data_IF_146354432135
#
_entry.id   IF_146354432135
#
_cell.length_a   1.000
_cell.length_b   1.000
_cell.length_c   1.000
_cell.angle_alpha   90.00
_cell.angle_beta   90.00
_cell.angle_gamma   90.00
#
_symmetry.space_group_name_H-M   'P 1'
#
loop_
_entity.id
_entity.type
_entity.pdbx_description
1 polymer ?
#
# COMPACT_ATOMS: atom_id res chain seq x y z
N UNK A 1 -24.74 -24.07 39.61
CA UNK A 1 -24.32 -24.56 38.22
C UNK A 1 -24.43 -23.27 37.46
N UNK A 2 -24.96 -22.52 37.22
CA UNK A 2 -24.36 -20.70 36.45
C UNK A 2 -23.17 -20.42 36.58
N UNK A 3 -22.35 -20.36 37.92
CA UNK A 3 -20.97 -20.10 37.45
C UNK A 3 -20.54 -20.50 36.50
N UNK A 4 -20.66 -21.85 36.55
CA UNK A 4 -19.92 -22.99 35.60
C UNK A 4 -20.20 -23.16 34.01
N UNK A 5 -21.48 -22.57 33.82
CA UNK A 5 -21.84 -22.69 32.23
C UNK A 5 -20.98 -20.95 32.01
N UNK A 6 -20.55 -20.35 32.69
CA UNK A 6 -20.52 -18.66 32.53
C UNK A 6 -18.70 -18.63 32.22
N UNK A 7 -18.23 -19.81 32.85
CA UNK A 7 -16.85 -19.93 32.63
C UNK A 7 -16.76 -21.10 31.40
N UNK A 8 -17.15 -22.07 31.58
CA UNK A 8 -17.40 -22.76 30.50
C UNK A 8 -17.34 -21.95 28.37
N UNK A 9 -18.19 -20.88 28.61
CA UNK A 9 -18.82 -19.93 27.85
C UNK A 9 -17.63 -19.01 27.43
N UNK A 10 -17.13 -18.59 28.48
CA UNK A 10 -15.53 -17.60 28.40
C UNK A 10 -14.66 -18.81 27.99
N UNK A 11 -14.49 -19.53 28.13
CA UNK A 11 -13.10 -20.74 27.82
C UNK A 11 -13.46 -21.08 26.29
N UNK A 12 -14.70 -21.58 25.68
CA UNK A 12 -14.97 -22.07 24.67
C UNK A 12 -15.08 -20.32 24.00
N UNK A 13 -15.54 -18.88 24.43
CA UNK A 13 -15.26 -17.67 23.52
C UNK A 13 -13.34 -17.40 23.10
N UNK A 14 -13.02 -17.72 24.01
CA UNK A 14 -11.13 -17.85 24.51
C UNK A 14 -10.98 -18.91 23.66
N UNK A 15 -10.97 -19.99 23.28
CA UNK A 15 -10.50 -20.89 22.40
C UNK A 15 -11.19 -20.30 21.17
N UNK A 16 -12.05 -20.48 20.59
CA UNK A 16 -12.83 -19.50 19.16
C UNK A 16 -11.95 -18.68 19.01
N UNK A 17 -11.57 -17.64 20.35
CA UNK A 17 -10.21 -16.65 19.49
C UNK A 17 -9.41 -16.81 18.93
N UNK A 18 -9.07 -18.00 20.04
CA UNK A 18 -7.56 -18.54 19.65
C UNK A 18 -7.41 -19.58 18.46
N UNK A 19 -8.54 -20.00 17.59
CA UNK A 19 -8.63 -20.19 16.46
C UNK A 19 -8.35 -19.64 15.17
N UNK A 20 -9.19 -18.89 15.32
CA UNK A 20 -9.38 -17.79 14.26
C UNK A 20 -8.17 -17.11 14.31
N UNK A 21 -7.29 -16.80 15.19
CA UNK A 21 -5.75 -16.10 15.22
C UNK A 21 -4.97 -16.06 14.28
N UNK A 22 -4.76 -17.95 13.57
CA UNK A 22 -3.65 -18.09 13.26
C UNK A 22 -4.37 -17.67 11.85
N UNK A 23 -5.32 -18.14 11.07
CA UNK A 23 -5.84 -18.23 9.86
C UNK A 23 -5.62 -16.50 9.44
N UNK A 24 -6.20 -15.38 10.15
CA UNK A 24 -5.93 -13.81 9.98
C UNK A 24 -4.71 -13.45 10.01
N UNK A 25 -3.61 -13.78 10.79
CA UNK A 25 -2.28 -13.81 10.33
C UNK A 25 -1.80 -13.87 8.84
N UNK A 26 -2.18 -15.05 8.62
CA UNK A 26 -1.40 -15.56 7.05
C UNK A 26 -2.08 -14.94 6.16
N UNK A 27 -3.72 -14.44 6.20
CA UNK A 27 -4.29 -13.81 5.44
C UNK A 27 -3.10 -12.39 5.14
N UNK A 28 -3.31 -11.76 6.51
CA UNK A 28 -2.87 -10.55 6.32
C UNK A 28 -1.03 -10.36 5.76
N UNK A 29 -0.49 -12.00 6.07
CA UNK A 29 0.92 -11.95 5.25
C UNK A 29 0.86 -12.07 4.11
N UNK A 30 0.02 -13.10 3.43
CA UNK A 30 -0.31 -12.68 2.10
C UNK A 30 -0.47 -11.58 1.52
N UNK A 31 -1.28 -10.66 2.12
CA UNK A 31 -1.75 -9.44 1.47
C UNK A 31 -0.48 -7.96 1.85
N UNK A 32 0.19 -8.60 2.42
CA UNK A 32 1.56 -7.57 2.60
C UNK A 32 2.66 -7.88 0.95
N UNK A 33 2.87 -9.37 0.71
CA UNK A 33 3.27 -10.20 0.03
C UNK A 33 2.76 -9.76 -1.47
N UNK A 34 1.36 -9.61 -1.97
CA UNK A 34 1.05 -9.19 -2.76
C UNK A 34 1.12 -7.78 -3.43
N UNK A 35 1.00 -6.75 -2.01
CA UNK A 35 0.90 -5.39 -2.10
C UNK A 35 2.69 -5.34 -2.37
N UNK A 36 3.64 -5.80 -2.20
CA UNK A 36 5.04 -5.60 -2.28
C UNK A 36 5.09 -6.37 -4.14
N UNK A 37 4.28 -7.41 -4.42
CA UNK A 37 4.65 -7.56 -5.92
C UNK A 37 4.04 -6.57 -6.46
N UNK A 38 3.05 -5.95 -6.16
CA UNK A 38 2.56 -4.65 -6.64
C UNK A 38 3.46 -3.70 -7.22
N UNK A 39 4.24 -3.16 -6.08
CA UNK A 39 5.38 -2.01 -6.22
C UNK A 39 6.41 -2.60 -6.91
N UNK A 40 6.96 -4.03 -6.88
CA UNK A 40 8.06 -4.59 -7.43
C UNK A 40 7.79 -4.34 -8.95
N UNK A 41 6.70 -4.66 -9.55
CA UNK A 41 6.23 -4.75 -11.06
C UNK A 41 6.29 -3.55 -11.73
N UNK A 42 5.23 -2.81 -10.57
CA UNK A 42 5.47 -1.34 -11.20
C UNK A 42 6.83 -0.86 -10.79
N UNK A 43 8.12 -1.16 -10.13
CA UNK A 43 9.25 -0.56 -9.97
C UNK A 43 9.83 -1.24 -11.94
N UNK A 44 10.06 -2.48 -11.82
CA UNK A 44 10.23 -3.32 -13.15
C UNK A 44 9.93 -2.19 -14.17
N UNK A 45 8.75 -2.18 -14.54
CA UNK A 45 7.91 -1.84 -16.01
C UNK A 45 8.46 0.09 -15.44
N UNK A 46 8.65 0.73 -15.03
CA UNK A 46 9.66 1.91 -14.72
C UNK A 46 10.89 2.13 -14.97
N UNK A 47 11.52 0.81 -14.50
CA UNK A 47 13.11 0.64 -14.76
C UNK A 47 13.42 0.70 -16.16
N UNK A 48 12.37 -0.49 -16.74
CA UNK A 48 12.54 -1.22 -18.10
C UNK A 48 12.45 0.52 -19.11
N UNK A 49 11.17 1.32 -18.98
CA UNK A 49 10.70 2.35 -19.08
C UNK A 49 12.55 3.03 -19.09
N UNK A 50 12.86 3.71 -18.07
CA UNK A 50 14.13 3.93 -18.06
C UNK A 50 15.75 3.68 -18.63
N UNK A 51 15.73 2.53 -18.95
CA UNK A 51 16.25 1.90 -20.09
C UNK A 51 16.10 1.40 -21.20
N UNK A 52 15.10 2.50 -21.67
CA UNK A 52 14.79 2.40 -22.98
C UNK A 52 14.64 1.15 -23.28
N UNK A 53 14.27 -0.19 -22.31
CA UNK A 53 13.61 -1.26 -22.93
C UNK A 53 12.48 -1.64 -23.34
N UNK A 54 11.53 -0.68 -23.21
CA UNK A 54 9.86 -0.90 -23.73
C UNK A 54 8.93 -1.09 -22.66
N UNK A 55 9.45 -0.45 -21.31
CA UNK A 55 8.94 -0.52 -19.95
C UNK A 55 7.62 0.90 -20.73
N UNK A 56 6.75 0.69 -19.55
CA UNK A 56 6.17 1.66 -19.04
C UNK A 56 6.18 2.76 -17.80
N UNK A 57 6.00 3.78 -18.37
CA UNK A 57 5.79 4.68 -16.80
C UNK A 57 4.42 4.45 -16.55
N UNK A 58 4.15 3.72 -15.50
CA UNK A 58 2.46 3.39 -14.72
C UNK A 58 2.23 3.13 -13.78
N UNK A 59 1.18 3.17 -13.43
CA UNK A 59 0.55 3.09 -12.14
C UNK A 59 -0.12 2.24 -12.23
N UNK A 60 -0.37 1.60 -10.76
CA UNK A 60 -1.32 0.37 -10.57
C UNK A 60 -2.13 0.03 -11.43
N UNK A 61 -2.88 1.20 -12.16
CA UNK A 61 -4.05 0.32 -12.84
C UNK A 61 -3.38 0.34 -14.16
N UNK A 62 -2.80 0.40 -14.71
CA UNK A 62 -1.65 0.33 -15.84
C UNK A 62 -0.60 -0.76 -15.81
N UNK A 63 -0.29 -1.15 -14.84
CA UNK A 63 0.71 -2.62 -14.21
C UNK A 63 -0.10 -3.45 -14.27
N UNK A 64 -1.76 -3.21 -13.43
CA UNK A 64 -2.58 -4.29 -13.70
C UNK A 64 -2.92 -5.27 -15.31
N UNK A 65 -3.39 -3.86 -16.13
CA UNK A 65 -3.52 -4.73 -17.88
C UNK A 65 -2.26 -4.79 -18.30
N UNK A 66 -1.01 -4.42 -17.87
CA UNK A 66 0.49 -4.73 -18.54
C UNK A 66 0.52 -5.93 -18.13
N UNK A 67 0.34 -6.76 -17.11
CA UNK A 67 0.43 -7.69 -16.51
C UNK A 67 -0.56 -8.65 -17.12
N UNK A 68 -1.97 -8.30 -17.46
CA UNK A 68 -3.19 -9.09 -17.91
C UNK A 68 -2.54 -9.50 -19.38
N UNK A 69 -2.08 -8.41 -20.31
CA UNK A 69 -1.66 -9.24 -21.66
C UNK A 69 -0.39 -10.02 -21.51
N UNK A 70 0.20 -10.49 -20.43
CA UNK A 70 1.34 -11.49 -20.62
C UNK A 70 1.03 -12.64 -20.18
N UNK A 71 1.91 -14.25 -20.69
CA UNK A 71 1.29 -15.42 -20.32
C UNK A 71 1.39 -15.61 -18.38
N UNK A 72 0.62 -16.22 -18.14
CA UNK A 72 0.20 -16.43 -16.76
C UNK A 72 -0.34 -15.60 -16.04
N UNK A 73 -0.61 -14.29 -16.59
CA UNK A 73 -1.03 -12.46 -16.19
C UNK A 73 -2.12 -12.35 -15.76
N UNK A 74 -3.09 -13.78 -15.97
CA UNK A 74 -4.46 -13.93 -15.25
C UNK A 74 -4.35 -14.24 -13.76
N UNK A 75 -3.22 -15.65 -14.08
CA UNK A 75 -3.14 -16.04 -12.49
C UNK A 75 -2.29 -15.26 -11.52
N UNK A 76 -1.30 -14.52 -12.26
CA UNK A 76 -1.15 -13.44 -10.93
C UNK A 76 -2.02 -11.92 -10.54
N UNK A 77 -2.98 -12.45 -11.83
CA UNK A 77 -4.35 -10.80 -10.97
C UNK A 77 -4.86 -12.03 -10.18
N UNK A 78 -5.19 -13.07 -10.41
CA UNK A 78 -6.11 -13.53 -9.22
C UNK A 78 -5.21 -13.80 -8.19
N UNK A 79 -4.33 -14.06 -7.69
CA UNK A 79 -3.25 -13.89 -7.19
C UNK A 79 -2.88 -12.96 -5.93
N UNK A 80 -2.60 -11.58 -7.21
CA UNK A 80 -2.45 -10.19 -6.30
C UNK A 80 -3.91 -9.90 -5.76
N UNK A 81 -5.13 -10.04 -6.56
CA UNK A 81 -6.23 -9.84 -6.00
C UNK A 81 -6.44 -10.43 -4.30
N UNK A 82 -6.63 -11.78 -4.34
CA UNK A 82 -6.80 -12.25 -3.31
C UNK A 82 -5.89 -11.84 -2.14
N UNK A 83 -4.56 -11.53 -2.49
CA UNK A 83 -3.74 -11.50 -1.84
C UNK A 83 -4.03 -10.03 -1.08
N UNK A 84 -4.19 -9.03 -1.91
CA UNK A 84 -5.24 -7.83 -1.24
C UNK A 84 -6.26 -7.78 -0.72
N UNK A 85 -7.13 -8.30 -0.66
CA UNK A 85 -8.17 -8.58 0.02
C UNK A 85 -8.11 -9.25 1.63
N UNK A 86 -6.81 -10.11 1.59
CA UNK A 86 -6.09 -10.42 2.68
C UNK A 86 -5.67 -9.27 3.48
N UNK A 87 -4.95 -8.27 2.65
CA UNK A 87 -4.38 -6.91 3.68
C UNK A 87 -5.33 -6.06 3.67
N UNK A 88 -6.48 -6.07 2.83
CA UNK A 88 -7.52 -5.12 3.24
C UNK A 88 -8.24 -5.87 4.66
N UNK A 89 -8.51 -6.66 4.48
CA UNK A 89 -8.98 -7.87 5.79
C UNK A 89 -8.30 -6.77 7.01
N UNK A 90 -7.05 -7.41 7.04
CA UNK A 90 -5.88 -6.78 8.24
C UNK A 90 -5.97 -5.49 8.61
N UNK A 91 -6.29 -4.42 7.24
CA UNK A 91 -6.38 -3.17 7.67
C UNK A 91 -7.55 -2.69 8.49
N UNK A 92 -8.38 -3.38 7.80
CA UNK A 92 -9.86 -3.32 8.62
C UNK A 92 -9.89 -4.10 9.84
N UNK A 93 -8.84 -4.78 10.41
CA UNK A 93 -8.63 -5.14 11.72
C UNK A 93 -7.89 -4.17 12.57
N UNK A 94 -6.93 -3.63 11.97
CA UNK A 94 -6.15 -2.21 13.03
C UNK A 94 -7.08 -1.35 13.05
N UNK A 95 -7.72 -1.06 12.52
CA UNK A 95 -8.76 -0.10 12.36
C UNK A 95 -9.98 -0.33 13.74
N UNK A 96 -10.42 -1.64 13.94
CA UNK A 96 -11.51 -1.89 14.48
C UNK A 96 -10.62 -2.34 15.89
N UNK A 97 -10.05 -3.37 15.87
CA UNK A 97 -9.27 -4.14 16.83
C UNK A 97 -8.01 -3.88 18.14
N UNK A 98 -7.92 -2.47 16.90
CA UNK A 98 -6.20 -1.56 17.53
C UNK A 98 -4.82 -2.84 17.63
N UNK A 99 -4.75 -3.82 17.21
CA UNK A 99 -3.52 -5.12 17.71
C UNK A 99 -2.41 -4.12 17.65
N UNK A 100 -2.27 -3.23 17.20
CA UNK A 100 -0.70 -2.17 17.67
C UNK A 100 -0.96 -1.60 18.10
N UNK A 101 -2.42 -1.39 19.60
CA UNK A 101 -2.36 -0.44 20.69
C UNK A 101 -1.98 0.91 20.44
N UNK A 102 -2.55 1.70 19.24
CA UNK A 102 -2.16 2.82 18.91
C UNK A 102 -3.36 3.82 19.63
N UNK A 103 -4.22 3.45 20.31
CA UNK A 103 -5.36 3.89 21.17
C UNK A 103 -6.00 5.04 20.83
N UNK A 104 -6.87 5.32 21.69
CA UNK A 104 -7.80 6.37 20.94
C UNK A 104 -7.87 7.95 20.95
N UNK A 105 -6.87 8.16 21.35
CA UNK A 105 -6.10 9.73 21.64
C UNK A 105 -5.96 10.09 20.18
N UNK A 106 -5.69 11.51 19.82
CA UNK A 106 -5.71 11.97 18.49
C UNK A 106 -4.42 11.27 17.39
N UNK A 107 -3.58 10.81 17.74
CA UNK A 107 -2.29 10.46 17.53
C UNK A 107 -2.92 8.94 16.78
N UNK A 108 -3.73 8.52 17.65
CA UNK A 108 -3.61 6.92 17.21
C UNK A 108 -5.18 7.21 16.32
N UNK A 109 -6.04 7.59 16.52
CA UNK A 109 -7.25 7.64 16.10
C UNK A 109 -7.12 8.43 14.59
N UNK A 110 -6.02 9.14 14.12
CA UNK A 110 -5.33 9.70 13.29
C UNK A 110 -4.46 8.59 12.31
N UNK A 111 -3.57 7.36 12.76
CA UNK A 111 -3.14 6.18 12.51
C UNK A 111 -4.30 5.51 12.18
N UNK A 112 -5.03 5.14 12.66
CA UNK A 112 -6.72 4.20 12.48
C UNK A 112 -6.90 4.47 11.14
N UNK A 113 -7.26 5.72 11.28
CA UNK A 113 -7.94 6.84 9.99
C UNK A 113 -6.85 6.25 8.80
N UNK A 114 -5.48 6.35 8.93
CA UNK A 114 -4.94 5.76 7.93
C UNK A 114 -4.88 4.60 7.39
N UNK A 115 -4.91 3.70 8.35
CA UNK A 115 -5.12 2.42 7.95
C UNK A 115 -6.72 2.50 6.91
N UNK A 116 -7.72 2.85 7.39
CA UNK A 116 -9.27 2.62 7.06
C UNK A 116 -8.94 3.09 5.12
N UNK A 117 -8.24 4.23 5.12
CA UNK A 117 -7.91 4.71 4.05
C UNK A 117 -6.89 4.04 3.04
N UNK A 118 -6.27 3.37 3.76
CA UNK A 118 -4.95 2.21 3.00
C UNK A 118 -6.40 0.82 2.87
N UNK A 119 -6.95 0.06 3.27
CA UNK A 119 -7.92 -0.68 2.98
C UNK A 119 -9.29 -0.47 1.98
N UNK A 120 -9.17 1.20 1.58
CA UNK A 120 -9.72 1.37 0.87
C UNK A 120 -9.37 1.62 -0.63
N UNK A 121 -7.91 1.98 -0.51
CA UNK A 121 -7.25 2.23 -1.42
C UNK A 121 -6.77 0.72 -2.03
N UNK A 122 -6.42 -0.31 -1.55
CA UNK A 122 -6.18 -1.81 -1.67
C UNK A 122 -7.35 -2.50 -2.20
N UNK A 123 -8.44 -2.12 -1.28
CA UNK A 123 -10.26 -2.64 -2.27
C UNK A 123 -10.15 -2.35 -3.05
N UNK A 124 -9.75 -1.49 -3.90
CA UNK A 124 -10.23 -0.54 -4.90
C UNK A 124 -9.17 -1.02 -6.15
N UNK A 125 -7.84 -1.34 -5.70
CA UNK A 125 -6.39 -2.16 -5.91
C UNK A 125 -7.27 -3.83 -6.66
N UNK A 126 -7.54 -4.10 -5.83
CA UNK A 126 -8.11 -5.66 -5.63
C UNK A 126 -9.25 -6.33 -6.40
N UNK A 127 -10.27 -4.99 -6.55
CA UNK A 127 -11.40 -5.57 -7.27
C UNK A 127 -11.02 -4.72 -8.34
N UNK A 128 -10.18 -3.80 -9.11
CA UNK A 128 -9.50 -4.06 -9.97
C UNK A 128 -8.71 -4.79 -10.98
N UNK A 129 -8.16 -5.77 -10.11
CA UNK A 129 -6.94 -7.11 -10.37
C UNK A 129 -8.09 -8.36 -10.63
N UNK A 130 -9.30 -8.48 -10.26
CA UNK A 130 -10.07 -9.41 -9.77
C UNK A 130 -10.96 -9.12 -11.28
N UNK A 131 -11.84 -7.85 -11.40
CA UNK A 131 -12.18 -7.74 -12.77
C UNK A 131 -11.42 -7.49 -14.01
N UNK A 132 -10.48 -7.24 -14.19
CA UNK A 132 -9.36 -7.70 -14.96
C UNK A 132 -9.30 -9.11 -15.28
N UNK A 133 -8.87 -9.93 -14.12
CA UNK A 133 -8.59 -11.25 -14.25
C UNK A 133 -9.73 -11.71 -14.85
N UNK A 134 -11.21 -11.55 -14.88
CA UNK A 134 -12.62 -12.21 -14.87
C UNK A 134 -12.87 -11.67 -16.42
N UNK A 135 -12.43 -10.77 -17.11
CA UNK A 135 -12.30 -10.45 -18.31
C UNK A 135 -13.42 -9.19 -18.22
N UNK A 136 -14.49 -9.21 -17.01
CA UNK A 136 -15.41 -7.69 -16.64
C UNK A 136 -15.32 -6.58 -17.22
N UNK A 137 -13.74 -6.37 -18.08
CA UNK A 137 -14.06 -4.75 -18.35
C UNK A 137 -13.32 -3.73 -16.93
N UNK A 138 -12.58 -3.42 -17.20
CA UNK A 138 -11.63 -2.36 -16.09
C UNK A 138 -12.69 -1.11 -16.18
N UNK A 139 -13.42 -1.04 -14.90
CA UNK A 139 -14.32 -0.23 -14.81
C UNK A 139 -13.67 0.73 -13.46
N UNK A 140 -12.19 0.85 -13.55
CA UNK A 140 -12.05 1.81 -12.67
C UNK A 140 -11.63 3.00 -13.11
N UNK A 141 -12.08 4.28 -12.33
CA UNK A 141 -11.88 5.63 -12.43
C UNK A 141 -10.64 6.09 -12.25
N UNK A 142 -9.64 7.05 -13.01
CA UNK A 142 -8.35 7.23 -12.95
C UNK A 142 -8.37 8.40 -11.65
N UNK A 143 -7.59 8.91 -11.33
CA UNK A 143 -7.22 9.71 -10.41
C UNK A 143 -7.98 11.28 -10.91
N UNK A 144 -7.94 11.62 -12.05
CA UNK A 144 -8.46 12.79 -13.00
C UNK A 144 -9.90 12.62 -12.55
N UNK A 145 -10.23 11.17 -12.90
CA UNK A 145 -12.09 11.05 -12.90
C UNK A 145 -12.48 11.27 -11.26
N UNK A 146 -11.68 10.54 -10.92
CA UNK A 146 -12.16 10.62 -9.53
C UNK A 146 -12.23 12.43 -8.89
N UNK A 147 -11.31 13.20 -9.05
CA UNK A 147 -10.78 14.34 -8.74
C UNK A 147 -11.67 15.56 -9.54
N UNK A 148 -12.14 14.74 -10.73
CA UNK A 148 -13.44 15.91 -11.92
C UNK A 148 -14.05 15.53 -10.94
N UNK A 149 -15.12 14.64 -10.92
CA UNK A 149 -16.38 14.17 -9.70
C UNK A 149 -16.30 15.06 -8.18
N UNK A 150 -15.45 15.17 -7.83
CA UNK A 150 -15.23 15.63 -6.64
C UNK A 150 -14.81 17.09 -6.91
N UNK A 151 -14.56 17.65 -7.73
CA UNK A 151 -14.17 19.14 -8.10
C UNK A 151 -16.02 19.98 -8.36
N UNK A 152 -16.86 18.96 -9.17
CA UNK A 152 -18.28 18.93 -9.42
C UNK A 152 -18.97 19.36 -7.92
N UNK A 153 -18.31 19.04 -6.43
CA UNK A 153 -19.42 19.16 -5.57
C UNK A 153 -19.30 20.24 -4.54
N UNK A 154 -19.93 20.82 -3.91
CA UNK A 154 -19.60 21.72 -3.12
C UNK A 154 -18.43 21.41 -1.95
N UNK A 155 -17.59 22.41 -2.23
CA UNK A 155 -15.93 22.17 -1.39
C UNK A 155 -15.29 20.85 -1.92
N UNK A 156 -15.03 20.82 -3.09
CA UNK A 156 -14.55 19.55 -3.41
C UNK A 156 -13.18 19.76 -3.64
N UNK A 157 -12.99 21.33 -3.95
CA UNK A 157 -11.76 21.97 -4.02
C UNK A 157 -10.92 21.98 -2.26
N UNK A 158 -11.63 21.93 -1.43
CA UNK A 158 -11.24 21.79 -0.54
C UNK A 158 -10.98 20.39 0.31
N UNK A 159 -11.94 19.21 -0.42
CA UNK A 159 -11.32 17.79 0.08
C UNK A 159 -10.42 17.55 -0.55
N UNK A 160 -10.12 17.90 -1.67
CA UNK A 160 -8.74 17.45 -2.40
C UNK A 160 -7.73 18.03 -2.00
N UNK A 161 -8.08 19.35 -1.49
CA UNK A 161 -6.17 19.85 -1.60
C UNK A 161 -6.49 19.15 0.16
N UNK A 162 -7.36 18.92 1.00
CA UNK A 162 -6.99 17.94 2.36
C UNK A 162 -6.44 16.75 2.10
N UNK A 163 -6.73 15.94 1.38
CA UNK A 163 -6.13 14.79 0.77
C UNK A 163 -4.78 14.97 0.21
N UNK A 164 -4.57 16.07 -0.25
CA UNK A 164 -2.87 16.23 -0.63
C UNK A 164 -2.55 16.39 0.51
N UNK A 165 -2.65 17.31 1.26
CA UNK A 165 -2.28 17.52 2.35
C UNK A 165 -1.65 15.90 3.41
N UNK A 166 -2.71 15.31 3.16
CA UNK A 166 -2.66 14.00 4.08
C UNK A 166 -1.90 12.88 3.36
N UNK A 167 -1.52 13.11 1.98
CA UNK A 167 -0.65 12.21 1.19
C UNK A 167 0.97 12.54 1.49
N UNK A 168 1.20 14.05 1.68
CA UNK A 168 2.49 14.50 1.71
C UNK A 168 2.74 14.14 3.27
N UNK A 169 1.79 14.59 4.47
CA UNK A 169 2.47 14.03 5.58
C UNK A 169 2.60 12.30 5.58
N UNK A 170 1.97 11.94 5.24
CA UNK A 170 2.50 10.33 4.75
C UNK A 170 3.37 10.09 4.33
N UNK A 171 4.20 10.64 3.16
CA UNK A 171 5.19 11.07 2.24
C UNK A 171 6.42 11.25 3.15
N UNK A 172 6.05 11.98 4.25
CA UNK A 172 7.46 12.55 4.59
C UNK A 172 7.28 12.11 5.77
N UNK A 173 6.14 10.87 6.87
CA UNK A 173 6.39 10.00 7.43
C UNK A 173 6.88 8.60 7.18
N UNK A 174 6.47 8.35 5.72
CA UNK A 174 7.65 7.17 5.17
C UNK A 174 9.23 7.43 4.86
N UNK A 175 9.08 9.03 4.52
CA UNK A 175 11.03 9.46 4.49
C UNK A 175 11.64 9.36 5.58
N UNK A 176 10.81 9.79 6.74
CA UNK A 176 11.20 9.75 8.42
C UNK A 176 11.37 8.71 8.66
N UNK A 177 10.46 7.66 8.88
CA UNK A 177 10.48 6.25 9.17
C UNK A 177 11.43 5.04 8.32
N UNK A 178 11.66 5.46 6.64
CA UNK A 178 13.02 5.10 6.14
C UNK A 178 14.15 5.55 6.49
N UNK A 179 14.75 6.66 7.03
CA UNK A 179 16.01 7.33 7.36
C UNK A 179 16.02 6.62 8.70
N UNK A 180 15.74 6.84 9.63
CA UNK A 180 15.02 5.96 11.17
C UNK A 180 15.27 4.62 11.26
N UNK A 181 14.65 4.14 10.40
CA UNK A 181 15.01 2.66 10.45
C UNK A 181 14.07 1.95 11.30
N UNK A 182 12.95 2.82 12.04
CA UNK A 182 12.20 2.35 12.90
C UNK A 182 11.29 1.65 12.37
N UNK A 183 10.79 0.94 11.35
CA UNK A 183 10.38 -0.07 10.75
C UNK A 183 10.93 -1.04 10.97
N UNK A 184 11.89 -1.27 11.17
CA UNK A 184 12.62 -2.54 11.62
C UNK A 184 11.90 -3.19 13.21
N UNK A 185 11.29 -2.51 13.75
CA UNK A 185 11.11 -2.90 15.16
C UNK A 185 9.65 -3.54 14.83
N UNK A 186 9.11 -3.69 13.70
CA UNK A 186 8.28 -4.04 13.41
C UNK A 186 8.30 -5.86 13.19
N UNK A 187 9.31 -6.02 13.04
CA UNK A 187 10.12 -7.29 12.56
C UNK A 187 10.24 -8.19 13.67
N UNK A 188 10.15 -9.79 13.91
CA UNK A 188 10.25 -11.10 14.35
C UNK A 188 12.16 -11.00 13.92
N UNK A 189 12.60 -10.06 14.82
CA UNK A 189 13.97 -10.01 13.97
C UNK A 189 14.93 -11.32 14.27
N UNK A 190 14.72 -12.27 15.76
CA UNK A 190 14.84 -13.59 16.43
C UNK A 190 14.72 -14.27 15.35
N UNK A 191 14.19 -14.34 14.44
CA UNK A 191 13.34 -15.46 13.65
C UNK A 191 14.12 -15.02 11.99
N UNK A 192 15.31 -14.45 12.05
CA UNK A 192 16.02 -13.67 10.97
C UNK A 192 17.13 -14.43 11.10
N UNK A 193 17.67 -14.79 9.44
CA UNK A 193 19.30 -14.76 9.72
C UNK A 193 19.72 -13.55 9.48
N UNK A 194 21.13 -13.55 9.49
CA UNK A 194 21.87 -12.40 9.36
C UNK A 194 21.41 -11.61 8.02
N UNK A 195 21.21 -12.16 6.96
CA UNK A 195 21.43 -12.25 5.15
C UNK A 195 19.99 -11.65 5.21
N UNK A 196 19.05 -11.86 5.47
CA UNK A 196 17.43 -11.70 5.86
C UNK A 196 17.39 -10.00 6.58
N UNK A 197 18.17 -10.34 7.37
CA UNK A 197 17.84 -9.18 7.77
C UNK A 197 18.83 -7.47 7.43
N UNK A 198 19.64 -8.05 6.84
CA UNK A 198 20.40 -6.98 5.83
C UNK A 198 19.47 -6.47 4.65
N UNK A 199 18.98 -7.54 3.88
CA UNK A 199 18.33 -7.65 3.15
C UNK A 199 17.09 -6.46 3.37
N UNK A 200 16.23 -6.89 4.44
CA UNK A 200 15.47 -5.98 4.85
C UNK A 200 14.86 -4.74 5.56
N UNK A 201 16.57 -4.51 5.96
CA UNK A 201 16.97 -3.33 6.35
C UNK A 201 17.16 -2.51 5.29
N UNK A 202 17.95 -2.73 4.50
CA UNK A 202 18.13 -2.05 3.04
C UNK A 202 17.22 -1.77 1.78
N UNK A 203 16.37 -2.98 1.76
CA UNK A 203 15.39 -2.51 0.66
C UNK A 203 14.41 -1.82 1.56
N UNK A 204 13.97 -2.12 3.02
CA UNK A 204 13.20 -1.35 4.09
C UNK A 204 13.18 0.63 3.80
N UNK A 205 14.75 0.43 3.85
CA UNK A 205 15.24 1.67 4.41
C UNK A 205 15.21 2.46 2.91
N UNK A 206 15.47 1.99 1.44
CA UNK A 206 15.50 2.62 0.15
C UNK A 206 14.46 2.90 -0.23
N UNK A 207 13.65 2.08 -0.29
CA UNK A 207 12.01 1.60 -0.89
C UNK A 207 11.35 2.36 -0.13
N UNK A 208 11.43 2.76 1.17
CA UNK A 208 10.67 3.31 2.36
C UNK A 208 10.76 5.02 1.53
N UNK A 209 11.99 5.41 1.57
CA UNK A 209 12.50 6.57 1.27
C UNK A 209 11.78 7.08 -0.26
N UNK A 210 11.88 6.32 -1.32
CA UNK A 210 11.69 6.47 -2.78
C UNK A 210 10.35 6.49 -2.61
N UNK A 211 9.65 5.31 -2.15
CA UNK A 211 8.12 5.94 -1.85
C UNK A 211 7.46 6.75 -1.34
N UNK A 212 8.02 7.12 -0.11
CA UNK A 212 7.62 8.84 0.60
C UNK A 212 8.16 9.58 -0.72
N UNK A 213 9.16 9.51 -1.63
CA UNK A 213 9.37 10.98 -2.20
C UNK A 213 8.41 10.92 -3.33
N UNK A 214 7.71 9.83 -3.67
CA UNK A 214 6.95 9.68 -5.09
C UNK A 214 5.16 9.81 -4.17
N UNK A 215 5.11 9.35 -3.14
CA UNK A 215 3.88 9.75 -2.28
C UNK A 215 3.42 11.63 -2.24
N UNK A 216 4.70 12.05 -1.83
CA UNK A 216 5.24 13.45 -1.60
C UNK A 216 5.11 14.24 -2.79
N UNK A 217 5.27 13.74 -3.89
CA UNK A 217 5.11 14.26 -5.39
C UNK A 217 3.46 14.23 -5.88
N UNK A 218 2.93 12.99 -5.34
CA UNK A 218 1.44 12.58 -5.67
C UNK A 218 0.50 13.84 -4.75
N UNK A 219 1.12 13.90 -3.52
CA UNK A 219 0.45 14.98 -2.70
C UNK A 219 -0.03 16.15 -3.39
N UNK A 220 1.24 17.00 -3.53
CA UNK A 220 1.54 18.09 -4.38
C UNK A 220 0.90 18.35 -5.43
N UNK A 221 0.69 16.95 -6.52
CA UNK A 221 -0.55 17.15 -7.26
C UNK A 221 -1.67 17.00 -7.30
N UNK A 222 -2.20 16.85 -6.12
CA UNK A 222 -3.48 16.90 -5.38
C UNK A 222 -3.37 18.18 -5.28
N UNK A 223 -2.90 18.70 -4.51
CA UNK A 223 -2.89 20.39 -3.79
C UNK A 223 -2.71 21.61 -4.94
N UNK A 224 -1.76 21.07 -6.37
CA UNK A 224 -2.12 21.83 -7.51
C UNK A 224 -3.48 21.59 -7.89
N UNK A 225 -3.64 20.39 -7.82
CA UNK A 225 -5.48 19.96 -8.63
C UNK A 225 -6.63 21.45 -7.48
N UNK A 226 -6.39 21.03 -6.25
CA UNK A 226 -7.48 21.92 -5.57
C UNK A 226 -7.28 23.82 -5.83
N UNK A 227 -5.80 23.89 -6.01
CA UNK A 227 -5.81 25.56 -6.36
C UNK A 227 -5.88 25.90 -7.70
N UNK A 228 -6.03 25.01 -8.54
CA UNK A 228 -6.11 25.03 -9.80
C UNK A 228 -7.83 24.73 -10.34
N UNK A 229 -8.50 23.98 -9.76
CA UNK A 229 -9.78 23.71 -9.87
C UNK A 229 -9.59 22.80 -10.65
N UNK A 230 -8.27 22.77 -11.48
CA UNK A 230 -8.21 21.61 -12.16
C UNK A 230 -7.92 20.48 -12.32
N UNK A 231 -8.60 19.27 -13.22
CA UNK A 231 -8.63 17.92 -12.76
C UNK A 231 -7.34 16.90 -13.33
N UNK A 232 -7.02 18.07 -14.46
CA UNK A 232 -6.02 17.10 -15.32
C UNK A 232 -4.40 17.14 -14.64
N UNK A 233 -4.52 18.25 -13.15
CA UNK A 233 -3.22 17.81 -12.63
C UNK A 233 -3.60 17.33 -11.51
N UNK A 234 -3.95 16.21 -11.53
CA UNK A 234 -4.19 15.29 -10.42
C UNK A 234 -3.53 13.80 -11.10
N UNK A 235 -2.53 13.27 -10.55
CA UNK A 235 -1.42 12.22 -11.12
C UNK A 235 -1.29 11.29 -9.68
N UNK A 236 -1.35 10.29 -10.30
CA UNK A 236 -1.18 9.00 -9.91
C UNK A 236 0.68 8.94 -9.53
N UNK A 237 0.71 7.23 -9.56
CA UNK A 237 2.13 7.06 -9.26
C UNK A 237 2.93 7.22 -10.52
N UNK A 238 2.02 7.04 -11.96
CA UNK A 238 2.09 7.02 -12.88
C UNK A 238 2.63 8.65 -13.60
N UNK A 239 1.66 9.40 -13.09
CA UNK A 239 2.17 10.87 -13.38
C UNK A 239 3.33 11.78 -12.67
N UNK A 240 3.71 10.97 -11.61
CA UNK A 240 4.73 11.16 -11.21
C UNK A 240 5.37 10.84 -11.49
N UNK A 241 5.88 9.52 -11.94
CA UNK A 241 6.82 8.86 -12.38
C UNK A 241 7.23 9.46 -13.83
N UNK A 242 6.45 10.03 -14.82
CA UNK A 242 6.24 10.59 -16.09
C UNK A 242 6.74 12.13 -15.62
N UNK A 243 6.19 13.07 -14.91
CA UNK A 243 7.18 14.03 -14.69
C UNK A 243 8.65 14.04 -13.56
N UNK A 244 8.91 13.14 -13.05
CA UNK A 244 10.18 13.03 -13.09
C UNK A 244 11.10 12.82 -14.22
N UNK A 245 10.59 12.15 -15.05
CA UNK A 245 11.30 11.33 -16.14
C UNK A 245 11.67 12.62 -17.38
N UNK A 246 10.52 13.85 -17.19
CA UNK A 246 10.33 14.78 -17.90
C UNK A 246 11.49 16.09 -17.45
N UNK A 247 12.33 15.94 -16.43
CA UNK A 247 13.10 16.80 -16.28
C UNK A 247 14.65 16.32 -16.31
N UNK A 248 15.24 17.91 -16.76
CA UNK A 248 16.91 17.44 -16.50
C UNK A 248 17.73 16.25 -16.14
N UNK A 249 18.14 15.41 -16.38
CA UNK A 249 18.32 13.95 -16.19
C UNK A 249 17.46 13.06 -16.28
N UNK A 250 16.10 13.07 -16.45
CA UNK A 250 15.08 12.38 -16.45
C UNK A 250 15.05 10.71 -16.16
N UNK A 251 15.74 10.39 -17.35
CA UNK A 251 15.48 8.93 -17.07
C UNK A 251 16.94 8.31 -15.80
N UNK A 252 17.62 9.28 -15.39
CA UNK A 252 18.10 8.86 -13.98
C UNK A 252 17.29 8.91 -12.76
N UNK A 253 16.67 9.80 -12.59
CA UNK A 253 16.29 10.18 -11.83
C UNK A 253 14.59 8.70 -11.80
N UNK A 254 14.26 8.91 -12.62
CA UNK A 254 13.17 7.79 -13.09
C UNK A 254 13.94 6.50 -12.77
N UNK A 255 15.16 5.81 -13.31
CA UNK A 255 15.67 4.97 -12.79
C UNK A 255 15.97 4.39 -11.26
N UNK A 256 16.25 5.83 -10.89
CA UNK A 256 15.93 5.39 -8.92
C UNK A 256 15.00 5.61 -8.25
N UNK A 257 14.03 6.14 -8.84
CA UNK A 257 12.85 6.04 -8.39
C UNK A 257 12.42 4.55 -8.72
N UNK A 258 12.42 4.14 -9.52
CA UNK A 258 11.78 2.78 -10.10
C UNK A 258 12.64 1.55 -9.28
N UNK A 259 14.04 1.80 -9.03
CA UNK A 259 14.50 0.91 -8.10
C UNK A 259 14.13 0.87 -6.52
N UNK A 260 14.11 1.83 -6.10
CA UNK A 260 13.28 1.99 -5.21
C UNK A 260 12.28 1.60 -4.68
N UNK A 261 11.27 1.72 -5.97
CA UNK A 261 9.67 1.26 -5.60
C UNK A 261 9.35 -0.46 -5.70
N UNK A 262 11.12 -0.88 -6.52
CA UNK A 262 11.47 -2.17 -6.64
C UNK A 262 12.01 -2.56 -5.16
N UNK A 263 12.85 -2.26 -4.55
CA UNK A 263 12.72 -2.20 -3.23
C UNK A 263 12.11 -2.09 -2.01
N UNK A 264 11.28 -1.19 -2.44
CA UNK A 264 9.95 -1.30 -1.35
C UNK A 264 9.08 -2.74 -1.80
N UNK A 265 9.15 -3.24 -2.39
CA UNK A 265 8.46 -4.45 -2.85
C UNK A 265 9.16 -5.39 -2.65
N UNK A 266 10.66 -5.90 -2.63
CA UNK A 266 11.14 -6.79 -2.32
C UNK A 266 11.12 -6.73 -0.38
N UNK A 267 10.88 -5.36 0.29
CA UNK A 267 10.92 -5.12 1.84
C UNK A 267 9.18 -5.75 1.96
N UNK A 268 7.98 -5.42 1.47
CA UNK A 268 6.49 -5.68 1.31
C UNK A 268 6.60 -7.33 1.53
N UNK A 269 7.02 -7.97 0.83
CA UNK A 269 7.19 -9.14 0.83
C UNK A 269 8.03 -10.23 2.34
N UNK A 270 8.93 -9.19 2.09
CA UNK A 270 9.70 -9.94 3.73
C UNK A 270 8.63 -9.62 4.90
N UNK A 271 8.50 -8.31 4.83
CA UNK A 271 7.47 -7.60 5.58
C UNK A 271 6.55 -8.68 5.90
N UNK A 272 5.77 -9.20 4.87
CA UNK A 272 4.97 -10.27 4.88
C UNK A 272 5.18 -11.59 6.29
N UNK A 273 6.59 -12.04 5.63
CA UNK A 273 6.81 -13.07 6.41
C UNK A 273 7.09 -12.87 7.77
N UNK A 274 7.87 -12.17 8.12
CA UNK A 274 8.46 -11.55 9.25
C UNK A 274 7.69 -10.75 10.82
N UNK A 275 6.74 -9.73 9.66
CA UNK A 275 6.31 -8.81 10.54
C UNK A 275 5.73 -9.42 12.08
N UNK A 276 5.56 -8.67 13.24
CA UNK A 276 4.77 -9.26 14.14
C UNK A 276 3.48 -8.64 13.79
N UNK A 277 2.38 -9.61 13.95
CA UNK A 277 1.40 -9.28 13.67
C UNK A 277 1.07 -10.14 14.88
N UNK A 278 0.66 -9.50 16.27
CA UNK A 278 -0.02 -9.83 17.56
C UNK A 278 -1.31 -9.08 17.82
N UNK A 279 -2.15 -9.94 17.60
CA UNK A 279 -3.94 -9.81 18.34
C UNK A 279 -3.95 -9.38 19.95
N UNK A 280 -3.79 -8.20 20.52
CA UNK A 280 -4.18 -7.69 21.72
C UNK A 280 -4.10 -8.98 22.52
N UNK A 281 -3.13 -9.28 23.56
CA UNK A 281 -2.34 -10.01 24.53
C UNK A 281 -1.52 -8.99 25.42
N UNK A 282 -1.50 -8.63 26.25
CA UNK A 282 -1.06 -8.22 27.36
C UNK A 282 -1.76 -9.62 28.55
#
# INVERSE_FOLDING_TARGET
MEYSAKADAKQKANQAKQETKPWIRRLGRYGYMAQGTVYFLIGILALLAALGLGGKMTGTSGMLETVAGKPFGEVLLWLIGIGLIGYVIWEIIKVIKDPENKGTDAKGLLTRAGYAVSAIIYGAIAFKAISIAMHAGSGGGSEKTISAKLLAQPFGQWIIGLVGIIIIGYGLYELYNGYSERFMNKFRVSEMNQHERKIARKSGKMGMIARGAVLAMIGYFFILTAITANPDQSKGIDGALAELASKPYGQWLLGIAAAGLMLYGIYGVIRGRYEHMSFGGK
#
